data_IF_547675981854
#
_entry.id   IF_547675981854
#
_cell.length_a   1.000
_cell.length_b   1.000
_cell.length_c   1.000
_cell.angle_alpha   90.00
_cell.angle_beta   90.00
_cell.angle_gamma   90.00
#
_symmetry.space_group_name_H-M   'P 1'
#
loop_
_entity.id
_entity.type
_entity.pdbx_description
1 polymer ?
#
# COMPACT_ATOMS: atom_id res chain seq x y z
N UNK A 1 24.12 29.03 36.05
CA UNK A 1 24.41 27.83 36.09
C UNK A 1 24.28 27.24 37.45
N UNK A 2 24.01 25.87 37.84
CA UNK A 2 24.04 24.76 38.67
C UNK A 2 25.26 24.21 39.06
N UNK A 3 26.03 24.64 39.73
CA UNK A 3 27.68 24.05 39.78
C UNK A 3 27.98 23.10 40.22
N UNK A 4 26.93 22.53 41.17
CA UNK A 4 27.00 20.74 41.66
C UNK A 4 26.11 20.09 41.38
N UNK A 5 25.53 20.38 39.54
CA UNK A 5 24.60 19.24 39.36
C UNK A 5 24.94 19.48 37.94
N UNK A 6 26.03 18.80 37.65
CA UNK A 6 26.73 18.04 35.98
C UNK A 6 25.33 16.97 35.68
N UNK A 7 24.08 17.34 34.76
CA UNK A 7 23.22 16.00 34.59
C UNK A 7 23.89 15.48 33.21
N UNK A 8 24.40 14.26 32.87
CA UNK A 8 24.67 13.88 32.21
C UNK A 8 23.29 13.41 31.50
N UNK A 9 23.04 13.92 30.30
CA UNK A 9 21.76 13.64 29.35
C UNK A 9 22.46 12.79 28.48
N UNK A 10 23.63 12.54 27.87
CA UNK A 10 23.65 11.35 26.87
C UNK A 10 23.26 10.12 26.83
N UNK A 11 23.21 9.43 28.28
CA UNK A 11 22.50 8.16 28.00
C UNK A 11 21.35 8.15 28.13
N UNK A 12 19.92 9.31 28.39
CA UNK A 12 18.81 9.52 28.17
C UNK A 12 18.98 9.87 26.47
N UNK A 13 19.19 10.64 25.80
CA UNK A 13 19.57 10.89 24.10
C UNK A 13 19.53 10.09 23.90
N UNK A 14 20.64 9.22 24.15
CA UNK A 14 20.98 8.53 23.01
C UNK A 14 20.01 6.29 23.43
N UNK A 15 19.10 6.45 24.92
CA UNK A 15 18.17 5.74 24.91
C UNK A 15 16.88 6.67 23.99
N UNK A 16 16.67 7.89 24.18
CA UNK A 16 15.64 8.07 23.45
C UNK A 16 15.46 7.81 21.66
N UNK A 17 16.83 8.28 21.82
CA UNK A 17 17.22 7.85 20.04
C UNK A 17 16.88 6.49 19.86
N UNK A 18 17.37 5.43 20.46
CA UNK A 18 17.55 4.14 20.25
C UNK A 18 16.17 3.55 20.63
N UNK A 19 14.99 4.29 21.26
CA UNK A 19 13.87 3.68 21.40
C UNK A 19 12.32 4.68 20.45
N UNK A 20 13.03 5.91 19.72
CA UNK A 20 12.61 6.50 18.50
C UNK A 20 13.38 5.50 16.80
N UNK A 21 14.33 5.04 17.20
CA UNK A 21 14.67 4.24 15.61
C UNK A 21 13.89 2.99 15.93
N UNK A 22 13.87 2.47 17.40
CA UNK A 22 13.15 0.63 16.78
C UNK A 22 12.04 1.29 16.40
N UNK A 23 10.76 2.10 16.71
CA UNK A 23 9.70 2.88 16.83
C UNK A 23 9.45 2.99 15.08
N UNK A 24 10.13 3.88 15.01
CA UNK A 24 10.12 3.97 13.06
C UNK A 24 9.96 2.82 12.24
N UNK A 25 11.30 1.80 12.79
CA UNK A 25 11.49 0.35 11.88
C UNK A 25 10.01 -0.37 12.04
N UNK A 26 9.82 -0.54 13.26
CA UNK A 26 8.23 -0.91 13.37
C UNK A 26 7.44 -0.39 12.50
N UNK A 27 7.40 1.24 12.35
CA UNK A 27 6.14 1.24 11.86
C UNK A 27 6.26 1.27 10.25
N UNK A 28 7.76 1.28 9.50
CA UNK A 28 8.19 1.01 8.47
C UNK A 28 7.81 -0.49 8.03
N UNK A 29 8.05 -1.30 8.84
CA UNK A 29 7.50 -2.71 8.39
C UNK A 29 5.98 -2.54 8.27
N UNK A 30 5.04 -2.25 9.57
CA UNK A 30 3.84 -2.14 9.25
C UNK A 30 2.87 -1.75 7.82
N UNK A 31 4.05 -0.79 7.56
CA UNK A 31 3.42 0.42 6.31
C UNK A 31 4.15 -0.81 4.99
N UNK A 32 5.45 -1.39 4.49
CA UNK A 32 5.72 -2.02 4.07
C UNK A 32 4.87 -3.17 3.98
N UNK A 33 4.41 -4.39 4.71
CA UNK A 33 3.33 -5.16 4.63
C UNK A 33 2.10 -4.81 4.66
N UNK A 34 1.63 -3.31 4.78
CA UNK A 34 0.42 -3.18 4.59
C UNK A 34 0.22 -3.00 2.84
N UNK A 35 1.67 -2.16 2.29
CA UNK A 35 1.52 -2.10 1.10
C UNK A 35 1.60 -3.20 0.45
N UNK A 36 2.23 -4.46 0.42
CA UNK A 36 2.57 -5.79 0.02
C UNK A 36 1.02 -6.14 -0.09
N UNK A 37 0.11 -6.26 0.75
CA UNK A 37 -1.20 -7.09 1.30
C UNK A 37 -1.98 -6.31 0.02
N UNK A 38 -1.96 -4.73 0.06
CA UNK A 38 -3.00 -3.58 -0.46
C UNK A 38 -2.31 -4.35 -2.24
N UNK A 39 -1.31 -4.14 -2.04
CA UNK A 39 -0.75 -4.45 -3.87
C UNK A 39 -1.30 -5.67 -4.29
N UNK A 40 -1.08 -6.99 -3.71
CA UNK A 40 -1.34 -8.90 -3.89
C UNK A 40 -3.20 -8.79 -3.93
N UNK A 41 -4.15 -8.02 -3.39
CA UNK A 41 -4.89 -7.56 -3.25
C UNK A 41 -5.65 -7.06 -4.82
N UNK A 42 -4.84 -5.85 -5.13
CA UNK A 42 -4.79 -5.25 -6.04
C UNK A 42 -4.83 -6.27 -7.92
N UNK A 43 -3.65 -6.47 -7.56
CA UNK A 43 -3.21 -7.55 -8.29
C UNK A 43 -4.19 -8.97 -8.57
N UNK A 44 -4.89 -9.60 -7.90
CA UNK A 44 -5.79 -10.39 -7.91
C UNK A 44 -6.91 -10.26 -8.99
N UNK A 45 -7.16 -8.81 -7.97
CA UNK A 45 -8.74 -8.62 -8.57
C UNK A 45 -8.93 -7.83 -9.96
N UNK A 46 -7.43 -7.20 -10.83
CA UNK A 46 -7.19 -7.41 -11.97
C UNK A 46 -6.91 -8.31 -12.71
N UNK A 47 -6.43 -9.07 -12.43
CA UNK A 47 -6.56 -11.03 -12.98
C UNK A 47 -8.03 -11.03 -12.91
N UNK A 48 -8.48 -11.02 -12.04
CA UNK A 48 -9.87 -11.91 -12.37
C UNK A 48 -10.77 -11.17 -12.80
N UNK A 49 -10.21 -9.70 -13.21
CA UNK A 49 -11.49 -8.88 -14.14
C UNK A 49 -10.64 -8.99 -15.59
N UNK A 50 -9.62 -9.49 -16.08
CA UNK A 50 -8.93 -9.67 -17.10
C UNK A 50 -9.64 -11.25 -17.30
N UNK A 51 -9.21 -12.10 -16.74
CA UNK A 51 -9.81 -13.33 -17.04
C UNK A 51 -10.81 -13.62 -16.94
N UNK A 52 -12.04 -12.81 -16.72
CA UNK A 52 -13.59 -12.84 -16.89
C UNK A 52 -13.95 -12.60 -18.44
N UNK A 53 -12.96 -11.04 -18.41
CA UNK A 53 -13.05 -10.35 -19.97
C UNK A 53 -12.24 -11.38 -20.88
N UNK A 54 -11.70 -11.83 -20.90
CA UNK A 54 -10.86 -13.27 -21.64
C UNK A 54 -11.61 -14.20 -21.43
N UNK A 55 -12.71 -14.80 -21.02
CA UNK A 55 -13.38 -15.96 -20.85
C UNK A 55 -14.20 -15.82 -22.28
N UNK A 56 -14.05 -17.28 -22.96
CA UNK A 56 -15.08 -17.74 -24.07
C UNK A 56 -16.66 -17.62 -23.48
N UNK A 57 -17.92 -17.13 -23.70
CA UNK A 57 -19.02 -17.38 -23.15
C UNK A 57 -19.23 -18.93 -23.66
N UNK A 58 -19.77 -19.50 -22.65
CA UNK A 58 -20.21 -21.15 -23.41
C UNK A 58 -21.72 -20.51 -23.92
N UNK A 59 -22.78 -19.63 -23.67
CA UNK A 59 -24.19 -19.59 -24.05
C UNK A 59 -24.42 -18.20 -24.42
N UNK A 60 -25.79 -17.82 -24.69
CA UNK A 60 -26.19 -16.49 -25.40
C UNK A 60 -26.21 -15.62 -24.23
N UNK A 61 -26.55 -16.05 -22.19
CA UNK A 61 -26.73 -15.92 -21.34
C UNK A 61 -25.48 -15.64 -20.46
N UNK A 62 -24.35 -15.99 -20.95
CA UNK A 62 -23.26 -15.88 -20.57
C UNK A 62 -22.38 -14.40 -21.31
N UNK A 63 -22.73 -14.67 -22.59
CA UNK A 63 -22.42 -13.39 -23.67
C UNK A 63 -22.88 -12.15 -23.21
N UNK A 64 -24.57 -12.10 -22.98
CA UNK A 64 -25.06 -11.09 -22.85
C UNK A 64 -24.35 -10.41 -21.19
N UNK A 65 -24.27 -11.16 -20.51
CA UNK A 65 -23.76 -11.03 -19.03
C UNK A 65 -22.02 -10.01 -18.92
N UNK A 66 -21.05 -10.95 -20.07
CA UNK A 66 -20.12 -10.38 -20.49
C UNK A 66 -20.52 -8.86 -21.30
N UNK A 67 -21.08 -8.97 -22.17
CA UNK A 67 -21.47 -7.32 -22.67
C UNK A 67 -21.90 -5.93 -22.00
N UNK A 68 -22.94 -6.82 -20.61
CA UNK A 68 -23.29 -5.54 -19.78
C UNK A 68 -22.13 -5.46 -18.62
N UNK A 69 -21.07 -6.32 -18.67
CA UNK A 69 -20.26 -5.75 -17.66
C UNK A 69 -19.24 -4.91 -18.65
N UNK A 70 -18.91 -5.15 -19.32
CA UNK A 70 -17.84 -4.78 -20.26
C UNK A 70 -18.71 -3.20 -20.99
N UNK A 71 -19.92 -3.18 -20.59
CA UNK A 71 -20.58 -1.28 -21.14
C UNK A 71 -20.14 -0.79 -19.48
N UNK A 72 -19.77 -1.49 -18.37
CA UNK A 72 -19.54 -0.56 -16.65
C UNK A 72 -18.28 -0.79 -16.64
N UNK A 73 -17.31 -1.91 -16.96
CA UNK A 73 -16.14 -2.29 -16.64
C UNK A 73 -15.27 -0.69 -16.13
N UNK A 74 -14.92 -0.19 -17.40
CA UNK A 74 -14.33 1.11 -17.36
C UNK A 74 -14.72 1.69 -16.04
N UNK A 75 -15.60 2.42 -15.24
CA UNK A 75 -16.28 3.30 -14.35
C UNK A 75 -16.52 2.46 -13.29
N UNK A 76 -16.91 1.13 -13.09
CA UNK A 76 -17.19 0.35 -11.79
C UNK A 76 -15.57 -0.72 -11.44
N UNK A 77 -14.84 -0.88 -12.33
CA UNK A 77 -13.43 -1.27 -12.24
C UNK A 77 -12.08 -0.81 -12.11
N UNK A 78 -12.23 -0.30 -13.57
CA UNK A 78 -10.98 0.10 -14.07
C UNK A 78 -10.84 0.95 -12.84
N UNK A 79 -11.52 2.40 -13.29
CA UNK A 79 -10.91 3.39 -12.90
C UNK A 79 -10.69 3.62 -11.44
N UNK A 80 -12.02 2.59 -10.72
CA UNK A 80 -11.09 2.64 -9.24
C UNK A 80 -10.03 1.47 -9.09
N UNK A 81 -9.78 0.63 -9.74
CA UNK A 81 -8.77 0.15 -9.22
C UNK A 81 -6.79 0.95 -9.62
N UNK A 82 -7.14 1.52 -10.77
CA UNK A 82 -6.18 2.73 -11.08
C UNK A 82 -5.87 3.83 -9.98
N UNK A 83 -6.84 3.98 -9.38
CA UNK A 83 -7.08 5.00 -8.30
C UNK A 83 -6.11 4.40 -7.21
N UNK A 84 -6.71 3.22 -6.90
CA UNK A 84 -5.95 2.32 -5.95
C UNK A 84 -4.01 1.89 -5.82
N UNK A 85 -4.33 1.93 -7.02
CA UNK A 85 -2.84 1.69 -7.64
C UNK A 85 -2.13 2.91 -7.61
N UNK A 86 -2.56 3.99 -7.48
CA UNK A 86 -1.60 5.42 -7.83
C UNK A 86 -1.48 5.66 -6.04
N UNK A 87 -2.67 5.08 -5.30
CA UNK A 87 -2.33 5.87 -3.90
C UNK A 87 -1.21 4.32 -3.09
N UNK A 88 -1.35 3.03 -3.67
CA UNK A 88 -0.57 2.32 -2.99
C UNK A 88 0.99 2.98 -3.46
N UNK A 89 1.06 3.07 -4.68
CA UNK A 89 2.28 3.74 -5.77
C UNK A 89 2.79 4.82 -4.59
N UNK A 90 1.67 5.86 -4.40
CA UNK A 90 2.41 7.57 -3.55
C UNK A 90 3.13 6.47 -2.21
N UNK A 91 2.31 5.75 -1.79
CA UNK A 91 2.82 5.46 -0.01
C UNK A 91 4.15 4.64 -0.53
N UNK A 92 4.36 3.77 -1.38
CA UNK A 92 5.56 2.98 -1.82
C UNK A 92 6.91 4.60 -1.76
N UNK A 93 6.32 6.00 -2.53
CA UNK A 93 7.02 6.55 -2.98
C UNK A 93 7.91 7.50 -1.25
N UNK A 94 6.83 7.16 -0.65
CA UNK A 94 6.82 7.98 0.59
C UNK A 94 7.59 7.69 1.16
N UNK A 95 7.41 5.94 1.56
CA UNK A 95 8.63 4.87 2.13
C UNK A 95 10.19 5.20 1.71
N UNK A 96 10.07 5.22 0.26
CA UNK A 96 11.96 5.41 -0.59
C UNK A 96 12.01 6.37 -0.32
N UNK A 97 11.68 7.56 0.16
CA UNK A 97 11.61 8.96 0.33
C UNK A 97 11.84 8.93 1.99
N UNK A 98 11.65 8.11 3.08
CA UNK A 98 12.42 7.94 4.48
C UNK A 98 13.17 7.13 4.21
N UNK A 99 13.57 6.19 3.74
CA UNK A 99 15.07 5.67 3.42
C UNK A 99 16.22 6.10 2.97
N UNK A 100 15.77 7.46 2.35
CA UNK A 100 16.83 8.45 1.75
C UNK A 100 17.42 9.26 2.53
N UNK A 101 16.33 9.91 3.52
CA UNK A 101 17.18 11.00 4.44
C UNK A 101 17.92 10.26 5.53
#
# INVERSE_FOLDING_TARGET
>A
DFPLFRLRCSAMISKLSCAAEALAQTCLRIVSQTIEERADAILEEWETTYKYIMSSPEDEGQMAELREFMTVVQKKVVLPLMVRTRTVHNTLNMVEDFYHD
#
